data_IF_133904642833
#
_entry.id   IF_133904642833
#
_cell.length_a   1.000
_cell.length_b   1.000
_cell.length_c   1.000
_cell.angle_alpha   90.00
_cell.angle_beta   90.00
_cell.angle_gamma   90.00
#
_symmetry.space_group_name_H-M   'P 1'
#
loop_
_entity.id
_entity.type
_entity.pdbx_description
1 polymer ?
#
# COMPACT_ATOMS: atom_id res chain seq x y z
N UNK A 1 -7.71 -1.48 -24.40
CA UNK A 1 -8.42 -2.15 -24.07
C UNK A 1 -9.20 -1.37 -22.65
N UNK A 2 -10.23 -1.18 -22.52
CA UNK A 2 -11.05 -0.86 -21.41
C UNK A 2 -10.81 -0.84 -20.22
N UNK A 3 -10.34 -0.03 -19.16
CA UNK A 3 -10.78 -0.83 -17.76
C UNK A 3 -12.16 -1.75 -17.38
N UNK A 4 -11.86 -2.95 -16.46
CA UNK A 4 -13.03 -3.25 -16.38
C UNK A 4 -13.38 -3.06 -14.67
N UNK A 5 -14.28 -2.91 -14.36
CA UNK A 5 -14.99 -2.43 -13.05
C UNK A 5 -16.31 -3.32 -12.82
N UNK A 6 -16.26 -3.56 -11.59
CA UNK A 6 -17.67 -4.57 -10.91
C UNK A 6 -18.10 -3.53 -10.08
N UNK A 7 -19.72 -3.44 -10.66
CA UNK A 7 -20.71 -2.70 -9.59
C UNK A 7 -21.66 -3.91 -9.11
N UNK A 8 -21.22 -3.51 -7.76
CA UNK A 8 -22.18 -4.70 -6.97
C UNK A 8 -22.79 -3.74 -5.73
N UNK A 9 -24.49 -3.87 -6.84
CA UNK A 9 -25.27 -2.91 -6.04
C UNK A 9 -27.10 -3.21 -6.30
N UNK A 10 -27.90 -2.55 -5.88
CA UNK A 10 -29.17 -3.44 -6.05
C UNK A 10 -29.58 -3.19 -7.52
N UNK A 11 -30.52 -3.69 -8.27
CA UNK A 11 -31.05 -3.21 -9.62
C UNK A 11 -30.63 -1.95 -9.94
N UNK A 12 -31.57 -1.12 -9.75
CA UNK A 12 -32.75 0.29 -9.95
C UNK A 12 -30.71 1.38 -9.97
N UNK A 13 -30.45 0.97 -8.86
CA UNK A 13 -28.73 1.83 -8.49
C UNK A 13 -27.46 0.78 -9.52
N UNK A 14 -27.68 -0.27 -9.83
CA UNK A 14 -26.97 -0.82 -10.70
C UNK A 14 -26.84 -0.27 -12.48
N UNK A 15 -28.18 -0.08 -12.69
CA UNK A 15 -28.15 0.28 -14.04
C UNK A 15 -27.82 1.99 -14.63
N UNK A 16 -28.08 3.08 -13.38
CA UNK A 16 -27.66 4.33 -13.45
C UNK A 16 -26.09 4.37 -13.19
N UNK A 17 -25.51 3.66 -12.70
CA UNK A 17 -24.07 3.38 -12.33
C UNK A 17 -23.34 3.14 -13.59
N UNK A 18 -24.06 1.60 -14.12
CA UNK A 18 -23.66 1.02 -15.57
C UNK A 18 -23.79 1.95 -16.56
N UNK A 19 -24.65 3.29 -16.76
CA UNK A 19 -25.24 4.02 -17.66
C UNK A 19 -23.61 5.42 -17.52
N UNK A 20 -23.65 5.41 -16.47
CA UNK A 20 -22.84 6.65 -16.03
C UNK A 20 -21.12 6.19 -16.47
N UNK A 21 -20.89 4.82 -16.21
CA UNK A 21 -19.83 4.13 -16.42
C UNK A 21 -19.18 3.42 -17.72
N UNK A 22 -20.14 3.07 -18.50
CA UNK A 22 -20.41 1.97 -19.75
C UNK A 22 -18.89 2.99 -20.84
N UNK A 23 -19.14 4.63 -20.55
CA UNK A 23 -18.63 5.01 -21.79
C UNK A 23 -16.89 4.67 -21.92
N UNK A 24 -16.58 5.00 -20.52
CA UNK A 24 -14.90 4.80 -20.19
C UNK A 24 -14.67 3.84 -19.61
N UNK A 25 -15.41 2.30 -19.06
CA UNK A 25 -15.15 1.61 -18.11
C UNK A 25 -15.86 0.21 -18.85
N UNK A 26 -15.31 -1.24 -19.20
CA UNK A 26 -15.96 -2.36 -19.29
C UNK A 26 -17.16 -2.05 -18.01
N UNK A 27 -18.15 -2.39 -17.68
CA UNK A 27 -18.83 -2.41 -16.58
C UNK A 27 -19.80 -3.88 -16.36
N UNK A 28 -18.70 -3.94 -15.66
CA UNK A 28 -19.55 -5.36 -14.88
C UNK A 28 -20.97 -5.75 -13.78
N UNK A 29 -21.96 -4.97 -14.34
CA UNK A 29 -23.16 -5.22 -13.10
C UNK A 29 -23.29 -6.71 -12.39
N UNK A 30 -23.42 -6.52 -10.81
CA UNK A 30 -23.94 -7.93 -10.54
C UNK A 30 -24.35 -7.12 -9.47
N UNK A 31 -26.49 -7.85 -9.18
CA UNK A 31 -27.46 -7.03 -8.61
C UNK A 31 -27.31 -8.70 -7.51
N UNK A 32 -26.90 -9.27 -7.55
CA UNK A 32 -27.20 -10.40 -6.79
C UNK A 32 -25.31 -10.63 -5.49
N UNK A 33 -25.69 -10.97 -4.61
CA UNK A 33 -25.15 -10.66 -3.57
C UNK A 33 -23.90 -11.65 -3.33
N UNK A 34 -24.68 -12.89 -3.54
CA UNK A 34 -23.59 -13.74 -3.40
C UNK A 34 -22.12 -14.35 -4.48
N UNK A 35 -23.01 -13.95 -5.80
CA UNK A 35 -22.25 -14.11 -6.92
C UNK A 35 -21.38 -12.70 -7.07
N UNK A 36 -21.61 -11.90 -6.47
CA UNK A 36 -20.31 -10.50 -6.44
C UNK A 36 -19.63 -10.93 -5.64
N UNK A 37 -19.53 -11.37 -4.22
CA UNK A 37 -18.37 -11.86 -3.44
C UNK A 37 -18.17 -13.05 -4.42
N UNK A 38 -18.14 -14.00 -4.66
CA UNK A 38 -17.44 -14.90 -5.80
C UNK A 38 -16.45 -14.15 -6.84
N UNK A 39 -17.62 -13.21 -7.75
CA UNK A 39 -16.48 -12.58 -8.48
C UNK A 39 -15.05 -11.65 -8.09
N UNK A 40 -15.71 -11.12 -6.70
CA UNK A 40 -14.15 -10.41 -6.31
C UNK A 40 -13.42 -11.03 -5.65
N UNK A 41 -13.77 -12.39 -4.97
CA UNK A 41 -12.52 -13.47 -5.10
C UNK A 41 -11.80 -14.06 -6.33
N UNK A 42 -12.47 -13.91 -7.55
CA UNK A 42 -12.06 -14.41 -8.80
C UNK A 42 -11.42 -13.61 -9.39
N UNK A 43 -12.17 -12.43 -10.04
CA UNK A 43 -11.49 -12.00 -11.18
C UNK A 43 -10.68 -10.52 -10.62
N UNK A 44 -9.96 -10.42 -11.41
CA UNK A 44 -9.36 -9.03 -11.69
C UNK A 44 -9.79 -7.59 -12.21
N UNK A 45 -10.58 -6.92 -11.18
CA UNK A 45 -11.29 -5.79 -11.54
C UNK A 45 -9.88 -4.48 -11.06
N UNK A 46 -9.82 -3.48 -12.04
CA UNK A 46 -9.38 -2.21 -11.93
C UNK A 46 -10.01 -1.24 -10.60
N UNK A 47 -11.35 -1.71 -10.39
CA UNK A 47 -12.41 -0.76 -9.52
C UNK A 47 -13.19 -1.77 -8.99
N UNK A 48 -13.26 -1.92 -7.75
CA UNK A 48 -15.17 -2.15 -7.72
C UNK A 48 -16.29 -1.14 -6.86
N UNK A 49 -17.27 -0.61 -7.34
CA UNK A 49 -18.12 -0.49 -7.04
C UNK A 49 -19.55 -1.28 -6.10
N UNK A 50 -19.49 -0.78 -4.52
CA UNK A 50 -20.02 -0.80 -4.01
C UNK A 50 -21.33 -0.43 -3.17
N UNK A 51 -22.53 -1.00 -3.23
CA UNK A 51 -23.54 -0.19 -2.74
C UNK A 51 -23.66 0.19 -1.44
N UNK A 52 -23.98 0.78 -0.61
CA UNK A 52 -23.98 0.97 1.15
C UNK A 52 -24.47 -0.13 1.67
N UNK A 53 -24.02 -0.89 2.57
CA UNK A 53 -24.60 -2.20 3.27
C UNK A 53 -24.77 -3.14 2.49
N UNK A 54 -24.49 -3.22 0.86
CA UNK A 54 -24.79 -4.17 -0.34
C UNK A 54 -23.45 -5.75 0.23
N UNK A 55 -22.47 -5.02 0.53
CA UNK A 55 -21.50 -6.21 0.63
C UNK A 55 -20.51 -5.92 1.60
N UNK A 56 -20.24 -6.23 2.66
CA UNK A 56 -19.36 -6.24 3.57
C UNK A 56 -17.40 -6.37 2.50
N UNK A 57 -16.95 -5.58 2.14
CA UNK A 57 -16.01 -5.52 1.09
C UNK A 57 -15.40 -4.60 2.03
N UNK A 58 -14.18 -5.13 1.99
CA UNK A 58 -13.34 -3.80 3.32
C UNK A 58 -12.04 -3.68 2.38
N UNK A 59 -11.06 -2.61 2.24
CA UNK A 59 -10.14 -2.07 1.33
C UNK A 59 -9.33 -3.66 1.32
N UNK A 60 -9.23 -4.13 2.29
CA UNK A 60 -8.33 -5.05 3.11
C UNK A 60 -8.46 -6.34 1.84
N UNK A 61 -8.83 -6.14 0.83
CA UNK A 61 -8.88 -7.21 -0.33
C UNK A 61 -7.34 -7.65 -1.03
N UNK A 62 -7.15 -8.82 -0.99
CA UNK A 62 -5.84 -9.51 -1.73
C UNK A 62 -6.07 -8.57 -3.41
N UNK A 63 -4.92 -7.82 -3.49
CA UNK A 63 -4.40 -6.98 -4.85
C UNK A 63 -4.83 -5.43 -4.59
N UNK A 64 -5.19 -5.11 -3.11
CA UNK A 64 -5.40 -3.47 -3.28
C UNK A 64 -6.65 -3.23 -3.96
N UNK A 65 -7.37 -3.49 -4.59
CA UNK A 65 -7.98 -3.15 -5.79
C UNK A 65 -8.86 -1.82 -4.62
N UNK A 66 -8.80 -0.51 -5.40
CA UNK A 66 -10.18 0.27 -4.78
C UNK A 66 -11.78 0.27 -4.78
N UNK A 67 -12.00 0.40 -3.52
CA UNK A 67 -13.64 -0.16 -3.52
C UNK A 67 -14.02 1.21 -2.70
N UNK A 68 -14.84 1.52 -3.88
CA UNK A 68 -15.54 2.70 -3.68
C UNK A 68 -17.25 2.52 -3.29
N UNK A 69 -17.40 2.85 -1.76
CA UNK A 69 -18.52 3.21 -0.97
C UNK A 69 -19.98 4.13 -1.67
N UNK A 70 -20.97 3.81 -1.90
CA UNK A 70 -21.93 4.31 -3.38
C UNK A 70 -23.52 4.08 -1.98
N UNK A 71 -24.04 5.88 -1.16
CA UNK A 71 -24.56 5.76 -1.17
C UNK A 71 -26.49 5.77 -2.34
N UNK A 72 -27.01 5.47 -1.77
CA UNK A 72 -28.74 5.22 -2.75
C UNK A 72 -29.00 6.68 -3.74
N UNK A 73 -28.37 7.78 -3.35
CA UNK A 73 -28.48 8.78 -4.28
C UNK A 73 -27.34 9.29 -4.12
N UNK A 74 -26.00 8.58 -4.29
CA UNK A 74 -25.08 9.23 -4.89
C UNK A 74 -24.87 10.07 -6.84
N UNK A 75 -24.71 11.02 -6.73
CA UNK A 75 -24.56 10.99 -8.28
C UNK A 75 -23.39 10.47 -9.09
N UNK A 76 -23.93 9.90 -9.94
CA UNK A 76 -23.63 9.03 -10.82
C UNK A 76 -21.81 9.58 -11.84
N UNK A 77 -22.20 11.13 -12.04
CA UNK A 77 -21.37 11.24 -12.64
C UNK A 77 -20.31 11.72 -11.45
N UNK A 78 -20.83 12.07 -10.39
CA UNK A 78 -19.76 11.95 -9.43
C UNK A 78 -18.61 10.83 -9.18
N UNK A 79 -19.65 9.76 -8.54
CA UNK A 79 -19.12 7.74 -8.65
C UNK A 79 -18.13 8.09 -10.03
N UNK A 80 -18.78 8.08 -11.25
CA UNK A 80 -17.74 7.82 -12.45
C UNK A 80 -16.57 8.67 -12.11
N UNK A 81 -16.25 10.09 -12.06
CA UNK A 81 -15.16 10.62 -11.44
C UNK A 81 -14.17 10.50 -10.57
N UNK A 82 -15.17 9.78 -9.26
CA UNK A 82 -13.92 9.23 -7.92
C UNK A 82 -13.74 7.55 -8.77
N UNK A 83 -14.47 6.84 -9.89
CA UNK A 83 -13.85 5.80 -10.04
C UNK A 83 -12.54 6.06 -10.88
N UNK A 84 -12.90 6.89 -11.97
CA UNK A 84 -11.47 7.64 -12.95
C UNK A 84 -10.50 7.80 -11.80
N UNK A 85 -10.29 8.53 -11.13
CA UNK A 85 -9.34 8.99 -10.10
C UNK A 85 -8.40 7.77 -9.59
N UNK A 86 -9.58 7.11 -8.76
CA UNK A 86 -9.26 5.62 -7.90
C UNK A 86 -8.30 4.38 -9.19
N UNK A 87 -8.51 4.48 -10.32
CA UNK A 87 -8.09 3.53 -11.26
C UNK A 87 -6.90 4.39 -11.84
N UNK A 88 -6.91 5.35 -11.86
CA UNK A 88 -5.79 6.21 -12.84
C UNK A 88 -4.45 6.59 -11.40
N UNK A 89 -4.68 6.28 -9.96
CA UNK A 89 -3.83 6.43 -9.09
C UNK A 89 -3.80 4.57 -8.61
N UNK A 90 -4.16 4.21 -8.89
CA UNK A 90 -3.83 2.96 -9.48
C UNK A 90 -2.26 2.59 -10.38
N UNK A 91 -3.16 2.81 -11.91
CA UNK A 91 -2.15 2.41 -12.26
C UNK A 91 -0.95 3.48 -12.40
N UNK A 92 -0.54 4.61 -11.86
CA UNK A 92 0.90 5.39 -11.50
C UNK A 92 1.19 4.43 -9.93
N UNK A 93 0.27 3.87 -9.65
CA UNK A 93 1.00 2.64 -8.29
C UNK A 93 1.48 1.52 -8.82
N UNK A 94 0.85 0.83 -10.04
CA UNK A 94 1.50 -0.42 -10.64
C UNK A 94 2.59 -0.31 -11.63
N UNK A 95 2.83 0.88 -12.32
CA UNK A 95 3.83 1.38 -12.97
C UNK A 95 4.62 2.15 -11.92
N UNK A 96 4.52 2.58 -10.82
CA UNK A 96 5.56 3.19 -9.95
C UNK A 96 6.39 1.51 -9.61
N UNK A 97 5.65 0.58 -9.11
CA UNK A 97 6.62 -0.38 -8.37
C UNK A 97 6.67 -1.81 -9.74
N UNK A 98 6.03 -1.38 -10.85
CA UNK A 98 6.94 -1.96 -12.01
C UNK A 98 8.28 -1.68 -12.43
N UNK A 99 8.38 -0.10 -12.55
CA UNK A 99 9.64 0.28 -12.58
C UNK A 99 10.46 -0.24 -11.46
N UNK A 100 10.16 0.16 -10.05
CA UNK A 100 10.98 -0.34 -9.26
C UNK A 100 11.53 -1.89 -9.38
N UNK A 101 10.29 -3.00 -9.36
CA UNK A 101 10.94 -4.13 -9.78
C UNK A 101 12.05 -4.20 -10.58
N UNK A 102 11.75 -3.43 -12.01
CA UNK A 102 12.25 -3.52 -12.98
C UNK A 102 14.19 -3.11 -12.49
N UNK A 103 14.22 -2.04 -11.69
CA UNK A 103 14.99 -1.30 -11.34
C UNK A 103 16.10 -2.47 -10.31
N UNK A 104 15.17 -2.87 -9.81
CA UNK A 104 15.68 -4.54 -9.01
C UNK A 104 16.65 -5.69 -9.56
N UNK A 105 16.19 -5.55 -11.11
CA UNK A 105 16.42 -6.83 -11.65
C UNK A 105 18.13 -6.21 -12.70
N UNK A 106 18.19 -5.13 -12.35
CA UNK A 106 18.99 -3.99 -13.03
C UNK A 106 20.39 -4.36 -12.05
N UNK A 107 20.62 -4.79 -10.75
CA UNK A 107 21.65 -5.23 -10.10
C UNK A 107 21.56 -6.66 -10.11
N UNK A 108 23.12 -7.13 -9.63
CA UNK A 108 23.50 -8.57 -9.30
C UNK A 108 22.94 -8.57 -8.02
N UNK A 109 22.35 -10.32 -8.30
CA UNK A 109 21.59 -10.88 -6.27
C UNK A 109 22.94 -10.25 -5.38
N UNK A 110 23.71 -10.44 -5.22
CA UNK A 110 24.48 -9.96 -4.35
C UNK A 110 24.93 -8.63 -3.99
N UNK A 111 24.94 -7.74 -5.36
CA UNK A 111 25.04 -6.49 -4.39
C UNK A 111 23.48 -5.86 -3.68
N UNK A 112 22.22 -6.27 -4.74
CA UNK A 112 21.60 -5.95 -3.94
C UNK A 112 21.11 -6.61 -2.72
N UNK A 113 21.40 -7.58 -2.16
CA UNK A 113 21.10 -8.33 -0.92
C UNK A 113 22.00 -7.32 0.02
N UNK A 114 23.48 -7.38 -0.23
CA UNK A 114 24.47 -6.22 0.35
C UNK A 114 23.41 -4.96 0.80
N UNK A 115 23.37 -4.58 -0.16
CA UNK A 115 22.47 -3.02 -0.40
C UNK A 115 21.20 -2.89 0.64
N UNK A 116 20.21 -4.17 0.56
CA UNK A 116 19.47 -4.24 1.41
C UNK A 116 19.71 -4.83 3.16
N UNK A 117 20.84 -5.29 3.00
CA UNK A 117 21.69 -5.53 4.26
C UNK A 117 21.92 -4.19 5.02
N UNK A 118 22.73 -3.71 4.50
CA UNK A 118 23.39 -2.20 4.64
C UNK A 118 21.95 -1.41 4.93
N UNK A 119 20.95 -1.17 4.43
CA UNK A 119 20.45 -0.21 4.65
C UNK A 119 19.18 -0.31 5.94
N UNK A 120 18.57 -2.00 6.05
CA UNK A 120 17.99 -2.61 7.22
C UNK A 120 19.01 -2.60 8.51
N UNK A 121 20.13 -2.80 8.18
CA UNK A 121 20.79 -2.91 9.47
C UNK A 121 20.56 -1.32 10.18
N UNK A 122 21.04 -0.09 9.17
CA UNK A 122 21.29 1.26 9.27
C UNK A 122 19.75 1.51 9.93
N UNK A 123 18.35 1.65 9.51
CA UNK A 123 17.20 1.79 9.70
C UNK A 123 17.23 1.01 11.25
N UNK A 124 17.62 -0.15 11.66
CA UNK A 124 17.12 -0.76 12.80
C UNK A 124 18.42 0.21 14.03
N UNK A 125 19.61 0.49 13.59
CA UNK A 125 20.10 1.23 14.67
C UNK A 125 20.11 2.71 14.58
N UNK A 126 19.09 3.12 13.70
CA UNK A 126 18.65 4.39 13.69
C UNK A 126 17.97 4.23 14.87
N UNK A 127 16.32 3.71 15.16
CA UNK A 127 15.79 2.93 16.10
C UNK A 127 16.05 2.58 17.16
N UNK A 128 17.31 2.15 17.13
CA UNK A 128 17.87 2.18 18.49
C UNK A 128 18.22 3.13 18.66
N UNK A 129 19.42 3.47 18.05
CA UNK A 129 19.80 5.13 19.05
C UNK A 129 18.31 6.36 19.23
N UNK A 130 16.97 6.40 18.43
CA UNK A 130 16.34 7.17 19.05
C UNK A 130 15.55 6.67 20.47
N UNK A 131 15.19 4.76 20.57
CA UNK A 131 14.91 4.63 21.23
C UNK A 131 15.98 4.63 22.97
N UNK A 132 16.78 5.20 22.73
CA UNK A 132 17.75 4.58 23.75
C UNK A 132 18.64 6.44 23.82
N UNK A 133 17.94 7.05 23.63
CA UNK A 133 18.63 8.20 23.49
C UNK A 133 20.12 8.35 23.37
N UNK A 134 21.08 7.57 22.17
CA UNK A 134 21.91 7.91 22.13
C UNK A 134 23.03 7.08 22.89
N UNK A 135 22.25 6.01 24.39
CA UNK A 135 22.94 4.67 25.07
C UNK A 135 23.49 3.99 24.35
N UNK A 136 24.94 3.67 23.76
CA UNK A 136 25.30 2.63 23.09
C UNK A 136 25.69 1.34 24.03
N UNK A 137 25.53 1.36 25.62
CA UNK A 137 25.25 0.59 26.16
C UNK A 137 24.07 0.11 26.73
N UNK A 138 22.87 0.59 26.78
CA UNK A 138 21.41 0.41 26.54
C UNK A 138 20.82 -0.21 25.63
N UNK A 139 21.57 0.14 24.36
CA UNK A 139 21.19 -0.04 22.91
C UNK A 139 21.96 -1.37 22.74
N UNK A 140 22.99 -1.69 23.20
CA UNK A 140 23.69 -2.95 22.52
C UNK A 140 22.77 -4.06 23.53
N UNK A 141 22.93 -3.97 25.11
CA UNK A 141 22.06 -4.92 25.77
C UNK A 141 20.46 -5.25 25.42
N UNK A 142 20.06 -4.06 24.63
CA UNK A 142 18.28 -4.02 24.01
C UNK A 142 19.30 -5.50 22.39
N UNK A 143 20.06 -5.17 22.04
CA UNK A 143 20.34 -5.82 20.53
C UNK A 143 20.81 -7.35 20.78
N UNK A 144 21.22 -7.49 22.29
CA UNK A 144 22.12 -8.59 22.55
C UNK A 144 23.17 -8.72 21.90
N UNK A 145 23.92 -7.81 22.22
CA UNK A 145 25.30 -7.78 21.65
C UNK A 145 25.98 -7.17 22.13
N UNK A 146 27.33 -7.65 22.27
CA UNK A 146 28.51 -6.43 22.84
C UNK A 146 28.80 -4.87 22.39
N UNK A 147 29.10 -4.73 23.85
CA UNK A 147 28.82 -2.95 23.17
C UNK A 147 29.92 -2.52 21.98
N UNK A 148 31.07 -3.15 22.39
CA UNK A 148 31.89 -3.03 21.32
C UNK A 148 31.45 -3.58 20.52
N UNK A 149 30.92 -4.56 19.45
CA UNK A 149 30.46 -4.83 18.44
C UNK A 149 29.14 -4.00 18.07
N UNK A 150 28.78 -3.66 19.05
CA UNK A 150 27.43 -2.31 18.51
C UNK A 150 28.04 -1.16 17.87
N UNK A 151 29.28 -0.76 18.77
CA UNK A 151 30.04 0.63 18.36
C UNK A 151 30.93 0.02 16.83
N UNK A 152 31.14 -0.65 16.80
CA UNK A 152 32.06 -1.51 14.95
C UNK A 152 30.34 -0.94 14.46
N UNK A 153 29.65 -1.86 14.46
CA UNK A 153 28.44 -1.72 13.37
C UNK A 153 27.57 -0.03 13.21
N UNK A 154 27.69 0.74 14.10
CA UNK A 154 27.29 1.80 14.11
C UNK A 154 28.47 2.75 12.89
N UNK A 155 29.83 2.45 13.57
CA UNK A 155 30.77 3.21 12.21
C UNK A 155 30.75 2.81 11.14
N UNK A 156 30.61 1.43 10.78
CA UNK A 156 30.12 0.64 9.18
C UNK A 156 29.09 1.18 8.46
N UNK A 157 27.64 1.53 9.68
CA UNK A 157 26.43 2.21 8.89
C UNK A 157 26.75 3.74 9.04
N UNK A 158 27.74 4.31 9.38
CA UNK A 158 27.51 6.22 9.25
C UNK A 158 26.57 6.39 10.14
N UNK A 159 25.84 5.70 11.66
CA UNK A 159 25.21 6.59 12.51
C UNK A 159 26.23 6.56 13.55
N UNK A 160 26.01 8.44 13.88
CA UNK A 160 26.57 8.72 15.24
C UNK A 160 25.45 8.34 16.35
N UNK A 161 25.45 8.17 17.52
CA UNK A 161 25.77 8.09 18.30
C UNK A 161 24.35 8.97 19.46
N UNK A 162 25.90 9.95 19.27
CA UNK A 162 25.66 11.52 20.02
C UNK A 162 24.96 12.44 19.72
N UNK A 163 24.06 12.21 18.36
CA UNK A 163 23.51 12.93 17.59
C UNK A 163 22.10 12.90 18.20
N UNK A 164 21.93 11.65 19.02
CA UNK A 164 20.14 11.44 19.98
C UNK A 164 20.43 11.41 21.14
N UNK A 165 21.87 11.82 22.16
CA UNK A 165 21.93 12.20 22.87
C UNK A 165 20.90 13.44 23.01
N UNK A 166 19.81 13.92 23.98
CA UNK A 166 19.48 15.45 24.49
C UNK A 166 20.39 16.06 25.09
N UNK A 167 20.69 17.06 24.48
CA UNK A 167 21.49 18.41 25.23
C UNK A 167 21.01 18.28 26.88
N UNK A 168 21.24 17.93 27.47
CA UNK A 168 21.37 18.31 29.21
C UNK A 168 21.41 19.94 29.19
N UNK A 169 20.64 21.12 28.47
CA UNK A 169 20.87 21.96 28.63
C UNK A 169 20.70 22.49 29.98
N UNK A 170 21.92 22.71 30.78
CA UNK A 170 22.18 22.81 32.37
C UNK A 170 21.82 24.41 32.77
#
# INVERSE_FOLDING_TARGET
MKPCVLVAAPPMLNRRLSDALGARFTVMACPDRERAEVLIAIACFQAIVVAEGFLAVSDAHVDRVPVLHVGPNADPAKIRDEVIAAVDARKVAERTEARELAALTSLEYDEYIELVRYRATRRYLLGLMHSYHGSVTDGARRAGMVRESLHRLLRRHDVEAERYREDDET
#
